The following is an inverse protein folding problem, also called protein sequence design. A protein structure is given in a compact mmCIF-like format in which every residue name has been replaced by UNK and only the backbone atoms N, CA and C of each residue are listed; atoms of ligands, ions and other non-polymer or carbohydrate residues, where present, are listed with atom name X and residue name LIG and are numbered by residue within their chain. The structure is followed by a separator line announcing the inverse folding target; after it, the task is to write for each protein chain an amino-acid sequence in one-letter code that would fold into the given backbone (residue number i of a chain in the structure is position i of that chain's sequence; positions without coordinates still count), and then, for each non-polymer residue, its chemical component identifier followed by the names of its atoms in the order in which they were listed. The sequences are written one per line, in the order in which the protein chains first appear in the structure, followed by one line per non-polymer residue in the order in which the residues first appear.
data_IF_771097226945
#
_entry.id   IF_771097226945
#
_cell.length_a   1.000
_cell.length_b   1.000
_cell.length_c   1.000
_cell.angle_alpha   90.00
_cell.angle_beta   90.00
_cell.angle_gamma   90.00
#
_symmetry.space_group_name_H-M   'P 1'
#
loop_
_entity.id
_entity.type
_entity.pdbx_description
1 polymer ?
#
# COMPACT_ATOMS: atom_id res chain seq x y z
N UNK A 1 -1.05 9.17 -7.17
CA UNK A 1 -0.30 7.98 -6.72
C UNK A 1 -0.86 6.53 -6.27
N UNK A 2 -0.27 5.35 -6.39
CA UNK A 2 -0.63 4.41 -6.41
C UNK A 2 0.21 3.78 -5.15
N UNK A 3 -1.06 2.84 -4.81
CA UNK A 3 -1.10 2.27 -3.43
C UNK A 3 -1.27 0.52 -3.72
N UNK A 4 0.51 -0.14 -3.18
CA UNK A 4 0.29 -1.60 -3.86
C UNK A 4 0.21 -2.45 -2.84
N UNK A 5 -0.72 -3.70 -2.83
CA UNK A 5 -0.85 -4.56 -1.67
C UNK A 5 -0.55 -5.76 -2.50
N UNK A 6 1.03 -6.03 -1.74
CA UNK A 6 1.36 -7.52 -1.97
C UNK A 6 0.81 -8.88 -1.57
N UNK A 7 -0.47 -9.56 -1.44
CA UNK A 7 -0.29 -10.75 -1.43
C UNK A 7 -1.20 -10.28 0.70
N UNK A 8 -2.41 -9.26 0.29
CA UNK A 8 -3.00 -9.40 1.43
C UNK A 8 -3.82 -10.28 1.67
N UNK A 9 -3.86 -10.26 3.06
CA UNK A 9 -4.84 -11.64 3.67
C UNK A 9 -5.63 -11.21 4.39
N UNK A 10 -6.24 -10.11 4.96
CA UNK A 10 -7.04 -9.63 5.65
C UNK A 10 -8.33 -8.72 4.78
N UNK A 11 -9.31 -9.05 4.20
CA UNK A 11 -10.15 -8.48 3.64
C UNK A 11 -10.69 -6.98 4.01
N UNK A 12 -10.89 -6.85 5.22
CA UNK A 12 -11.20 -6.12 6.37
C UNK A 12 -10.41 -4.49 5.93
N UNK A 13 -8.95 -5.01 5.94
CA UNK A 13 -7.82 -4.07 5.87
C UNK A 13 -7.65 -3.43 4.59
N UNK A 14 -7.79 -4.31 3.46
CA UNK A 14 -8.15 -4.34 1.97
C UNK A 14 -9.36 -3.22 1.61
N UNK A 15 -10.44 -3.42 2.38
CA UNK A 15 -11.74 -2.55 2.36
C UNK A 15 -11.44 -1.19 2.92
N UNK A 16 -10.72 -1.13 4.15
CA UNK A 16 -10.68 -0.18 4.54
C UNK A 16 -10.01 0.79 3.81
N UNK A 17 -8.81 0.27 3.39
CA UNK A 17 -7.69 0.71 2.43
C UNK A 17 -8.20 1.53 1.16
N UNK A 18 -9.34 0.43 0.17
CA UNK A 18 -10.21 1.17 -1.06
C UNK A 18 -11.03 2.62 -0.71
N UNK A 19 -11.47 2.31 0.63
CA UNK A 19 -12.20 3.40 1.16
C UNK A 19 -11.16 5.07 1.04
N UNK A 20 -9.92 4.40 1.74
CA UNK A 20 -8.73 5.37 1.98
C UNK A 20 -8.15 6.15 0.24
N UNK A 21 -8.30 5.02 -0.53
CA UNK A 21 -7.94 5.22 -1.94
C UNK A 21 -9.25 6.33 -2.58
N UNK A 22 -10.25 5.67 -2.26
CA UNK A 22 -11.30 6.90 -3.50
C UNK A 22 -11.40 8.16 -2.14
N UNK A 23 -11.09 8.51 -0.65
CA UNK A 23 -11.19 9.36 -0.53
C UNK A 23 -10.48 10.24 -0.93
N UNK A 24 -8.86 9.71 -1.39
CA UNK A 24 -7.31 10.56 -1.92
C UNK A 24 -7.41 10.46 -3.60
N UNK A 25 -8.35 9.94 -4.20
CA UNK A 25 -8.26 9.61 -5.76
C UNK A 25 -6.88 9.12 -5.81
N UNK A 26 -6.75 7.68 -4.97
CA UNK A 26 -5.49 6.68 -5.32
C UNK A 26 -6.20 5.57 -6.04
N UNK A 27 -5.10 5.44 -6.88
CA UNK A 27 -5.08 3.67 -7.46
C UNK A 27 -4.65 2.54 -6.61
N UNK A 28 -5.45 1.63 -6.26
CA UNK A 28 -5.37 0.75 -5.60
C UNK A 28 -4.71 -0.55 -6.55
N UNK A 29 -3.75 -0.83 -6.12
CA UNK A 29 -3.03 -1.85 -7.53
C UNK A 29 -3.27 -3.74 -5.92
N UNK A 30 -3.43 -4.52 -6.56
CA UNK A 30 -3.99 -5.53 -5.64
C UNK A 30 -2.78 -6.78 -6.42
N UNK A 31 -2.03 -7.32 -5.55
CA UNK A 31 -1.09 -8.17 -6.45
C UNK A 31 -1.31 -9.60 -5.63
N UNK A 32 -1.53 -10.73 -6.09
CA UNK A 32 -2.41 -12.27 -5.76
C UNK A 32 -0.95 -12.92 -5.50
N UNK A 33 -0.69 -13.94 -5.08
CA UNK A 33 -2.37 -14.66 -4.10
C UNK A 33 -2.60 -13.72 -3.25
N UNK A 34 -4.17 -13.68 -3.23
CA UNK A 34 -4.40 -12.81 -1.58
C UNK A 34 -5.37 -14.00 -0.71
N UNK A 35 -5.43 -13.72 0.09
CA UNK A 35 -5.79 -14.89 1.37
C UNK A 35 -7.48 -14.65 1.64
N UNK A 36 -7.82 -14.03 0.49
CA UNK A 36 -9.48 -14.30 0.63
C UNK A 36 -9.78 -13.84 -0.66
N UNK A 37 -11.16 -14.32 -1.30
CA UNK A 37 -11.61 -13.96 -2.81
C UNK A 37 -12.42 -12.56 -2.86
N UNK A 38 -11.94 -11.50 -3.79
CA UNK A 38 -12.93 -10.48 -4.18
C UNK A 38 -14.40 -10.87 -4.89
N UNK A 39 -15.19 -11.08 -3.84
CA UNK A 39 -16.25 -11.59 -4.08
C UNK A 39 -17.42 -9.97 -3.29
N UNK A 40 -18.72 -9.90 -4.06
CA UNK A 40 -19.50 -8.71 -3.53
C UNK A 40 -19.96 -8.60 -2.39
N UNK A 41 -19.68 -10.35 -1.64
CA UNK A 41 -20.32 -10.48 -0.26
C UNK A 41 -19.21 -10.15 0.57
N UNK A 42 -17.66 -10.67 0.59
CA UNK A 42 -16.70 -10.41 1.09
C UNK A 42 -16.08 -8.91 0.90
N UNK A 43 -16.87 -7.95 0.36
CA UNK A 43 -16.05 -6.45 0.31
C UNK A 43 -17.60 -5.72 1.09
N UNK A 44 -18.79 -6.36 0.88
CA UNK A 44 -20.33 -5.40 1.44
C UNK A 44 -19.67 -5.60 2.91
N UNK A 45 -19.42 -7.28 3.12
CA UNK A 45 -18.50 -7.13 4.85
C UNK A 45 -17.63 -7.04 5.23
N UNK A 46 -16.92 -6.43 4.43
CA UNK A 46 -15.66 -5.76 4.64
C UNK A 46 -16.06 -4.02 4.84
N UNK A 47 -16.98 -3.73 4.39
CA UNK A 47 -17.63 -2.22 4.63
C UNK A 47 -17.47 -1.44 3.32
N UNK A 48 -17.15 -1.99 2.17
CA UNK A 48 -16.82 -1.51 0.87
C UNK A 48 -17.55 -0.92 0.21
N UNK A 49 -18.22 0.54 1.07
CA UNK A 49 -19.67 1.09 0.10
C UNK A 49 -18.77 2.26 -1.16
N UNK A 50 -17.17 2.11 -0.85
CA UNK A 50 -16.61 2.71 -2.05
C UNK A 50 -15.81 1.55 -3.16
N UNK A 51 -16.19 0.66 -3.46
CA UNK A 51 -15.58 0.10 -4.31
C UNK A 51 -15.53 0.33 -5.61
N UNK A 52 -16.73 1.01 -5.98
CA UNK A 52 -17.22 1.52 -7.29
C UNK A 52 -16.59 2.72 -7.39
N UNK A 53 -15.63 3.38 -6.38
CA UNK A 53 -15.75 5.01 -6.38
C UNK A 53 -13.61 4.89 -6.31
N UNK A 54 -13.45 3.60 -6.34
CA UNK A 54 -11.87 3.24 -6.69
C UNK A 54 -11.50 2.62 -7.85
N UNK A 55 -9.90 3.20 -8.32
CA UNK A 55 -9.65 2.38 -9.60
C UNK A 55 -9.17 1.19 -8.99
N UNK A 56 -9.41 0.32 -9.46
CA UNK A 56 -8.36 -0.87 -9.07
C UNK A 56 -7.79 -1.88 -9.84
N UNK A 57 -6.56 -2.39 -10.04
CA UNK A 57 -5.83 -2.84 -11.14
C UNK A 57 -5.24 -3.75 -10.64
N UNK A 58 -5.64 -5.24 -11.12
CA UNK A 58 -5.64 -6.42 -10.21
C UNK A 58 -3.69 -7.07 -11.11
N UNK A 59 -2.99 -7.96 -9.97
CA UNK A 59 -2.10 -8.28 -10.75
C UNK A 59 -1.86 -9.71 -10.34
N UNK A 60 -1.44 -10.61 -11.55
CA UNK A 60 -1.43 -12.40 -11.18
C UNK A 60 -0.41 -12.66 -9.85
N UNK A 61 0.77 -11.95 -9.91
CA UNK A 61 1.49 -12.23 -9.43
C UNK A 61 2.96 -10.84 -9.04
N UNK A 62 3.68 -11.11 -7.75
CA UNK A 62 4.75 -9.97 -7.68
C UNK A 62 5.77 -9.66 -8.67
N UNK A 63 5.51 -10.73 -9.55
CA UNK A 63 6.86 -10.71 -10.79
C UNK A 63 6.40 -9.73 -11.85
N UNK A 64 4.75 -10.04 -12.05
CA UNK A 64 4.24 -9.36 -13.40
C UNK A 64 4.31 -7.77 -12.72
N UNK A 65 4.10 -7.36 -11.37
CA UNK A 65 4.01 -6.15 -11.20
C UNK A 65 5.30 -5.35 -11.42
N UNK A 66 6.01 -5.85 -10.57
CA UNK A 66 7.69 -4.93 -10.90
C UNK A 66 8.18 -5.20 -11.91
N UNK A 67 7.74 -6.18 -13.07
CA UNK A 67 7.96 -6.46 -14.71
C UNK A 67 7.73 -5.24 -15.34
N UNK A 68 6.41 -4.70 -14.89
CA UNK A 68 5.52 -3.43 -15.45
C UNK A 68 6.14 -2.50 -14.96
N UNK A 69 6.64 -2.28 -13.70
CA UNK A 69 6.70 -1.04 -12.82
C UNK A 69 7.87 -0.79 -11.71
N UNK A 70 9.12 -1.86 -12.32
CA UNK A 70 9.64 -1.97 -11.28
C UNK A 70 10.76 -0.77 -11.65
N UNK A 71 11.28 0.24 -12.26
CA UNK A 71 11.26 1.31 -13.00
C UNK A 71 10.43 2.30 -12.25
N UNK A 72 9.48 2.32 -12.11
CA UNK A 72 9.12 3.45 -11.33
C UNK A 72 9.45 4.08 -10.17
N UNK A 73 8.73 5.11 -9.56
CA UNK A 73 9.00 5.35 -8.21
C UNK A 73 8.52 4.58 -7.14
N UNK A 74 9.06 3.76 -6.51
CA UNK A 74 8.79 2.89 -5.62
C UNK A 74 9.23 2.83 -4.50
N UNK A 75 8.22 2.89 -3.33
CA UNK A 75 8.72 2.96 -1.88
C UNK A 75 8.10 1.86 -1.53
N UNK A 76 9.13 1.08 -0.76
CA UNK A 76 8.19 -0.36 -0.28
C UNK A 76 8.63 -0.18 1.91
N UNK A 77 7.01 -0.36 2.14
CA UNK A 77 7.29 0.15 3.46
C UNK A 77 7.09 -1.14 4.13
N UNK A 78 8.51 -1.03 5.08
CA UNK A 78 8.89 -2.54 5.70
C UNK A 78 9.29 -1.68 7.22
N UNK A 79 9.25 -2.64 8.43
CA UNK A 79 10.10 -2.07 9.95
C UNK A 79 11.24 -2.44 9.62
N UNK A 80 11.55 -2.88 8.79
CA UNK A 80 13.44 -3.42 8.60
C UNK A 80 14.25 -2.09 8.05
N UNK A 81 13.27 -1.33 7.53
CA UNK A 81 13.80 -0.24 6.87
C UNK A 81 14.46 0.99 8.07
N UNK A 82 15.67 1.55 7.36
CA UNK A 82 16.49 2.83 8.39
C UNK A 82 15.74 3.95 7.92
N UNK A 83 15.43 4.11 7.04
CA UNK A 83 14.89 5.40 6.46
C UNK A 83 13.85 5.91 6.77
N UNK A 84 13.13 7.15 7.44
CA UNK A 84 11.51 7.39 7.61
C UNK A 84 11.17 7.70 6.63
N UNK A 85 9.55 7.42 6.13
CA UNK A 85 8.77 7.52 5.33
C UNK A 85 9.06 9.46 5.21
N UNK A 86 9.44 10.05 6.21
CA UNK A 86 9.15 11.21 6.31
C UNK A 86 10.39 11.84 5.79
N UNK A 87 11.80 11.16 5.62
CA UNK A 87 13.04 11.71 5.30
C UNK A 87 12.93 11.71 3.41
N UNK A 88 11.61 10.83 3.10
CA UNK A 88 11.93 10.80 1.41
C UNK A 88 11.00 11.57 0.63
N UNK A 89 10.86 12.48 -0.44
CA UNK A 89 10.35 12.76 -1.29
C UNK A 89 9.00 11.71 -2.22
N UNK A 90 7.86 11.79 -2.32
CA UNK A 90 6.79 11.28 -2.90
C UNK A 90 6.14 11.91 -4.36
N UNK A 91 6.48 11.20 -5.17
CA UNK A 91 5.88 12.31 -6.61
C UNK A 91 4.80 11.79 -6.71
N UNK A 92 3.96 12.59 -7.37
CA UNK A 92 2.81 12.29 -7.72
C UNK A 92 2.23 10.90 -8.25
N UNK A 93 3.42 10.48 -8.98
CA UNK A 93 2.62 8.69 -9.60
C UNK A 93 3.62 8.18 -8.66
N UNK A 94 3.67 8.14 -7.76
CA UNK A 94 4.85 7.80 -6.81
C UNK A 94 3.85 5.99 -6.53
N UNK A 95 4.70 5.08 -6.47
CA UNK A 95 4.02 3.71 -5.66
C UNK A 95 4.79 3.71 -4.30
N UNK A 96 3.00 3.80 -3.27
CA UNK A 96 3.35 3.09 -1.78
C UNK A 96 3.49 1.81 -1.97
N UNK A 97 4.25 0.65 -1.52
CA UNK A 97 4.32 -0.53 -1.61
C UNK A 97 4.03 -1.20 -0.08
N UNK A 98 2.85 -2.19 0.10
CA UNK A 98 2.84 -2.91 1.35
C UNK A 98 2.74 -4.25 1.52
N UNK A 99 3.18 -5.10 2.32
CA UNK A 99 3.08 -6.50 2.21
C UNK A 99 2.13 -7.37 2.93
N UNK A 100 2.06 -8.43 3.01
CA UNK A 100 1.51 -9.25 4.11
C UNK A 100 0.87 -8.94 5.54
N UNK A 101 -0.10 -9.15 6.09
CA UNK A 101 -0.34 -8.73 7.67
C UNK A 101 0.46 -9.25 8.48
N UNK A 102 0.55 -10.70 7.93
CA UNK A 102 1.30 -11.78 8.75
C UNK A 102 3.18 -11.70 8.75
N UNK A 103 3.71 -11.49 7.34
CA UNK A 103 4.76 -11.31 7.09
C UNK A 103 5.54 -10.61 6.11
N UNK A 104 4.58 -9.05 5.95
CA UNK A 104 5.15 -8.14 5.08
C UNK A 104 5.44 -8.53 3.80
N UNK A 105 6.51 -7.59 3.44
CA UNK A 105 7.19 -7.73 2.17
C UNK A 105 7.83 -9.10 1.82
N UNK A 106 8.06 -9.77 0.84
CA UNK A 106 9.27 -11.03 0.65
C UNK A 106 10.68 -10.14 0.84
N UNK A 107 11.57 -11.06 1.74
CA UNK A 107 13.05 -10.89 2.10
C UNK A 107 13.65 -10.43 0.60
N UNK A 108 13.28 -11.19 -0.11
CA UNK A 108 14.29 -11.30 -2.20
C UNK A 108 13.94 -10.12 -2.55
N UNK A 109 12.57 -9.44 -2.34
CA UNK A 109 11.88 -8.22 -3.06
C UNK A 109 12.69 -7.02 -1.87
N UNK A 110 12.37 -7.26 -0.73
CA UNK A 110 13.58 -6.00 -0.06
C UNK A 110 15.25 -5.72 -0.35
N UNK A 111 15.27 -6.74 -0.99
CA UNK A 111 16.73 -6.80 -0.76
C UNK A 111 17.01 -6.11 -2.23
N UNK A 112 16.31 -6.87 -3.38
CA UNK A 112 15.99 -6.24 -4.53
C UNK A 112 15.70 -4.87 -4.60
N UNK A 113 15.09 -4.07 -3.67
CA UNK A 113 14.79 -2.82 -3.78
C UNK A 113 14.97 -1.98 -2.49
N UNK A 114 16.27 -2.16 -1.78
CA UNK A 114 16.93 -1.45 -0.44
C UNK A 114 17.08 -0.13 -0.73
N UNK A 115 17.61 0.25 -1.46
CA UNK A 115 17.39 1.58 -1.44
C UNK A 115 16.20 2.48 -1.24
N UNK A 116 15.02 1.74 -1.76
CA UNK A 116 13.54 2.52 -2.09
C UNK A 116 12.78 1.88 -1.24
N UNK A 117 13.26 0.95 0.35
CA UNK A 117 12.51 0.97 1.45
C UNK A 117 12.49 1.95 2.23
N UNK A 118 11.23 2.11 2.90
CA UNK A 118 11.15 3.14 3.91
C UNK A 118 10.24 2.27 5.23
N UNK A 119 10.42 3.35 6.45
CA UNK A 119 9.35 2.91 7.72
C UNK A 119 8.91 4.25 8.11
N UNK A 120 7.52 3.49 8.95
CA UNK A 120 6.70 4.58 9.56
C UNK A 120 7.35 4.30 10.78
N UNK A 121 8.09 5.14 11.84
CA UNK A 121 8.37 5.13 13.06
C UNK A 121 7.52 4.44 14.53
N UNK A 122 7.92 3.71 14.96
CA UNK A 122 7.19 2.85 15.69
C UNK A 122 8.46 2.69 17.06
N UNK A 123 7.74 2.61 18.50
CA UNK A 123 7.99 2.01 19.52
C UNK A 123 8.79 1.12 19.04
N UNK A 124 10.25 0.65 20.10
CA UNK A 124 10.53 -0.36 19.81
C UNK A 124 9.38 -0.89 20.87
N UNK A 125 10.07 -2.61 19.87
CA UNK A 125 9.54 -4.00 20.33
C UNK A 125 7.78 -3.98 20.25
N UNK A 126 7.49 -3.18 19.74
CA UNK A 126 6.47 -3.70 18.79
C UNK A 126 6.65 -3.84 17.42
N UNK A 127 5.81 -5.05 16.96
CA UNK A 127 5.45 -5.90 15.63
C UNK A 127 5.74 -4.94 14.80
N UNK A 128 4.36 -4.38 14.63
CA UNK A 128 3.88 -3.62 13.20
C UNK A 128 2.66 -2.73 13.37
N UNK A 129 2.39 -2.20 12.52
CA UNK A 129 0.72 -1.21 12.51
C UNK A 129 -0.26 -2.18 11.66
N UNK A 130 -1.19 -1.87 12.10
CA UNK A 130 -2.29 -2.63 11.16
C UNK A 130 -1.94 -1.79 10.09
N UNK A 131 -2.09 -2.79 8.68
CA UNK A 131 -2.09 -2.80 7.25
C UNK A 131 -2.97 -1.32 6.83
N UNK A 132 -4.26 -0.96 6.99
CA UNK A 132 -4.89 0.34 6.32
C UNK A 132 -4.56 1.23 7.25
N UNK A 133 -3.80 1.69 8.96
CA UNK A 133 -3.66 2.58 9.27
C UNK A 133 -2.34 2.80 8.77
N UNK A 134 -1.26 1.90 8.43
CA UNK A 134 -0.09 2.32 7.46
C UNK A 134 -0.24 2.59 6.50
N UNK A 135 -0.77 2.16 5.78
CA UNK A 135 -1.30 2.91 4.25
C UNK A 135 -2.18 4.48 4.49
N UNK A 136 -3.09 4.53 5.36
CA UNK A 136 -3.36 6.10 5.44
C UNK A 136 -2.19 6.72 5.83
N UNK A 137 -1.19 6.49 6.99
CA UNK A 137 -0.33 7.42 7.20
C UNK A 137 0.48 8.01 6.24
N UNK A 138 1.05 6.96 5.10
CA UNK A 138 1.91 7.04 4.31
C UNK A 138 1.24 7.88 2.95
N UNK A 139 0.35 7.35 2.77
CA UNK A 139 -0.44 8.50 1.73
C UNK A 139 -1.24 10.10 1.62
N UNK A 140 -1.47 9.92 3.55
CA UNK A 140 -1.14 11.31 4.07
C UNK A 140 0.12 11.95 4.16
N UNK A 141 1.28 11.61 4.20
CA UNK A 141 2.48 12.20 3.99
C UNK A 141 2.23 12.72 2.66
N UNK A 142 2.50 11.48 1.79
CA UNK A 142 2.25 11.53 0.36
C UNK A 142 1.82 13.35 -0.34
N UNK A 143 0.52 12.79 0.19
CA UNK A 143 -0.46 14.30 0.09
C UNK A 143 -0.62 15.46 0.76
N UNK A 144 0.50 15.76 1.84
CA UNK A 144 0.94 16.58 2.67
C UNK A 144 2.01 17.30 1.97
N UNK A 145 3.05 16.21 1.76
CA UNK A 145 4.03 16.99 0.80
C UNK A 145 3.61 17.21 -0.63
N UNK A 146 2.70 16.91 -1.31
CA UNK A 146 1.62 17.66 -2.59
C UNK A 146 0.90 19.22 -2.23
N UNK A 147 0.60 19.68 -1.00
CA UNK A 147 -0.38 20.59 -0.77
C UNK A 147 -1.86 20.10 -0.69
N UNK A 148 -1.71 18.72 -0.56
CA UNK A 148 -3.67 18.22 -0.76
C UNK A 148 -4.07 18.81 -1.93
N UNK A 149 -3.49 18.99 -2.87
CA UNK A 149 -3.90 19.54 -4.24
C UNK A 149 -5.42 18.58 -4.74
N UNK A 150 -6.53 19.61 -4.86
CA UNK A 150 -7.40 18.65 -4.69
C UNK A 150 -8.67 18.06 -3.99
N UNK A 151 -7.98 17.97 -2.94
CA UNK A 151 -8.82 17.79 -1.46
C UNK A 151 -9.12 19.11 -0.64
N UNK A 152 -10.16 18.79 -0.14
CA UNK A 152 -10.99 19.95 0.59
C UNK A 152 -10.67 19.52 2.19
#
# INVERSE_FOLDING_TARGET
MNIVLIEPEIPQNTGNIARTCACVGAVLHLVEPMGFRLTQRNLARAGCDYWDEVEIVRWPCADAFFEAHGADELHLFTGQATRRHTEVAFGKDAFLLFGRESAGIDAAILDRFADRCVRIPMREGLRSLNLSNAVAIAAYEALRQQGFQGLV
#
